data_IF_241851855683
#
_entry.id   IF_241851855683
#
_cell.length_a   1.000
_cell.length_b   1.000
_cell.length_c   1.000
_cell.angle_alpha   90.00
_cell.angle_beta   90.00
_cell.angle_gamma   90.00
#
_symmetry.space_group_name_H-M   'P 1'
#
loop_
_entity.id
_entity.type
_entity.pdbx_description
1 polymer ?
#
# COMPACT_ATOMS: atom_id res chain seq x y z
N UNK A 1 11.02 46.01 -12.41
CA UNK A 1 11.75 45.26 -12.88
C UNK A 1 12.17 44.00 -11.82
N UNK A 2 12.24 44.52 -10.67
CA UNK A 2 12.21 43.61 -9.76
C UNK A 2 11.15 42.80 -8.90
N UNK A 3 9.95 42.94 -8.63
CA UNK A 3 8.50 42.33 -8.35
C UNK A 3 8.57 41.00 -9.58
N UNK A 4 8.57 40.68 -10.36
CA UNK A 4 8.68 39.81 -10.97
C UNK A 4 9.31 38.41 -10.80
N UNK A 5 10.81 39.11 -10.87
CA UNK A 5 11.80 38.24 -10.43
C UNK A 5 11.87 37.57 -9.22
N UNK A 6 11.26 38.32 -8.49
CA UNK A 6 11.07 38.01 -6.82
C UNK A 6 9.37 36.62 -6.68
N UNK A 7 8.30 37.03 -7.86
CA UNK A 7 7.22 36.22 -7.92
C UNK A 7 7.88 34.73 -8.92
N UNK A 8 8.83 34.63 -9.95
CA UNK A 8 9.04 33.87 -10.62
C UNK A 8 9.69 33.00 -9.63
N UNK A 9 10.92 33.20 -9.09
CA UNK A 9 11.57 32.77 -7.98
C UNK A 9 10.84 32.14 -6.12
N UNK A 10 10.16 32.88 -6.23
CA UNK A 10 8.78 31.71 -4.83
C UNK A 10 8.10 31.04 -5.78
N UNK A 11 7.37 31.04 -7.02
CA UNK A 11 6.78 30.32 -7.80
C UNK A 11 7.77 28.80 -8.34
N UNK A 12 8.86 29.34 -8.51
CA UNK A 12 9.82 28.14 -8.74
C UNK A 12 10.16 27.18 -8.02
N UNK A 13 10.24 27.63 -6.68
CA UNK A 13 10.98 27.29 -4.91
C UNK A 13 9.27 26.77 -4.28
N UNK A 14 7.93 26.86 -4.70
CA UNK A 14 6.77 26.29 -4.57
C UNK A 14 6.81 25.02 -5.52
N UNK A 15 6.74 25.12 -6.92
CA UNK A 15 6.43 24.14 -7.42
C UNK A 15 7.82 22.55 -7.36
N UNK A 16 9.17 23.10 -7.00
CA UNK A 16 10.05 22.19 -6.66
C UNK A 16 9.80 21.47 -5.36
N UNK A 17 9.29 22.27 -4.59
CA UNK A 17 8.95 21.53 -2.85
C UNK A 17 7.88 20.36 -3.16
N UNK A 18 6.49 21.15 -3.95
CA UNK A 18 5.45 20.31 -4.60
C UNK A 18 5.97 18.99 -5.16
N UNK A 19 6.71 18.92 -6.07
CA UNK A 19 7.31 17.63 -6.80
C UNK A 19 8.31 17.04 -5.96
N UNK A 20 9.20 17.27 -5.20
CA UNK A 20 10.14 16.69 -4.30
C UNK A 20 9.25 15.86 -3.31
N UNK A 21 8.21 16.62 -2.57
CA UNK A 21 7.47 16.07 -1.54
C UNK A 21 6.16 14.54 -1.98
N UNK A 22 5.60 15.79 -3.54
CA UNK A 22 5.02 14.32 -4.14
C UNK A 22 6.05 12.77 -4.39
N UNK A 23 7.42 13.18 -4.46
CA UNK A 23 8.22 12.28 -5.04
C UNK A 23 8.47 11.49 -3.76
N UNK A 24 8.59 12.48 -2.53
CA UNK A 24 9.00 11.76 -1.15
C UNK A 24 8.02 11.01 -0.59
N UNK A 25 6.78 11.28 -0.79
CA UNK A 25 5.32 10.50 -0.82
C UNK A 25 5.29 9.07 -1.69
N UNK A 26 6.16 9.32 -2.84
CA UNK A 26 6.16 7.92 -3.67
C UNK A 26 7.71 7.24 -3.27
N UNK A 27 8.17 7.76 -2.59
CA UNK A 27 9.04 6.70 -2.24
C UNK A 27 8.52 5.27 -2.00
N UNK A 28 8.98 4.18 -2.58
CA UNK A 28 8.41 3.05 -2.69
C UNK A 28 8.73 2.85 -1.17
N UNK A 29 7.97 2.26 -0.27
CA UNK A 29 8.26 1.18 1.39
C UNK A 29 9.43 0.14 0.63
N UNK A 30 10.41 -0.27 1.35
CA UNK A 30 11.30 -1.59 1.15
C UNK A 30 10.22 -2.42 0.99
N UNK A 31 10.67 -3.38 0.15
CA UNK A 31 10.29 -4.41 -0.77
C UNK A 31 9.53 -5.28 0.44
N UNK A 32 7.85 -5.27 1.43
CA UNK A 32 7.97 -5.62 2.57
C UNK A 32 7.73 -7.40 2.10
N UNK A 33 8.11 -8.40 2.84
CA UNK A 33 8.37 -9.47 2.53
C UNK A 33 6.60 -9.69 3.07
N UNK A 34 5.81 -10.11 2.01
CA UNK A 34 4.20 -10.43 2.41
C UNK A 34 4.50 -12.09 2.73
N UNK A 35 4.06 -12.07 4.06
CA UNK A 35 4.13 -13.43 4.43
C UNK A 35 1.91 -13.53 5.36
N UNK A 36 1.32 -14.06 4.67
CA UNK A 36 0.16 -14.38 4.78
C UNK A 36 -0.25 -14.85 6.00
N UNK A 37 0.87 -15.92 6.26
CA UNK A 37 0.71 -17.09 7.85
C UNK A 37 1.11 -16.21 8.95
N UNK A 38 1.34 -15.32 9.19
CA UNK A 38 1.78 -14.45 10.25
C UNK A 38 0.04 -13.50 11.00
N UNK A 39 -0.93 -13.75 9.72
CA UNK A 39 -2.26 -13.19 9.91
C UNK A 39 -3.11 -14.38 10.17
N UNK A 40 -4.31 -13.88 11.46
CA UNK A 40 -5.29 -14.80 11.89
C UNK A 40 -6.38 -14.78 10.69
N UNK A 41 -7.38 -15.52 10.57
CA UNK A 41 -8.83 -14.95 10.04
C UNK A 41 -9.40 -14.08 10.54
N UNK A 42 -10.12 -13.13 9.68
CA UNK A 42 -10.23 -13.21 8.43
C UNK A 42 -9.36 -12.76 7.63
N UNK A 43 -8.28 -11.78 7.95
CA UNK A 43 -7.33 -11.00 7.34
C UNK A 43 -6.37 -11.44 6.45
N UNK A 44 -5.88 -12.79 7.19
CA UNK A 44 -5.29 -13.48 5.71
C UNK A 44 -5.33 -14.61 4.72
N UNK A 45 -7.24 -14.96 4.73
CA UNK A 45 -8.10 -14.48 3.66
C UNK A 45 -8.23 -13.61 2.48
N UNK A 46 -7.62 -12.29 3.24
CA UNK A 46 -8.01 -10.78 2.17
C UNK A 46 -6.87 -11.18 1.84
N UNK A 47 -5.53 -11.38 2.21
CA UNK A 47 -4.30 -10.92 1.88
C UNK A 47 -4.01 -11.98 0.84
N UNK A 48 -4.00 -13.28 0.98
CA UNK A 48 -4.44 -14.36 -0.17
C UNK A 48 -4.98 -14.43 -1.04
N UNK A 49 -6.50 -13.62 -1.22
CA UNK A 49 -7.10 -13.10 -2.40
C UNK A 49 -6.18 -12.64 -3.20
N UNK A 50 -6.28 -11.10 -2.27
CA UNK A 50 -5.04 -10.02 -3.25
C UNK A 50 -4.30 -10.46 -3.75
N UNK A 51 -2.97 -11.65 -3.43
CA UNK A 51 -2.03 -11.89 -3.78
C UNK A 51 -2.45 -12.71 -5.24
N UNK A 52 -3.35 -13.93 -5.46
CA UNK A 52 -4.00 -14.67 -5.84
C UNK A 52 -4.52 -14.12 -7.28
N UNK A 53 -5.07 -12.98 -6.74
CA UNK A 53 -5.32 -11.58 -8.01
C UNK A 53 -4.26 -11.11 -8.85
N UNK A 54 -3.33 -10.58 -7.79
CA UNK A 54 -2.04 -10.47 -8.63
C UNK A 54 -1.27 -11.48 -9.58
N UNK A 55 -1.26 -12.38 -9.03
CA UNK A 55 -0.27 -13.69 -9.52
C UNK A 55 -0.74 -13.76 -11.02
N UNK A 56 -2.61 -14.12 -10.97
CA UNK A 56 -3.32 -13.79 -12.36
C UNK A 56 -3.07 -12.80 -13.46
N UNK A 57 -2.80 -11.72 -12.62
CA UNK A 57 -2.96 -10.43 -13.56
C UNK A 57 -0.65 -10.69 -14.12
N UNK A 58 -0.02 -11.06 -13.15
CA UNK A 58 1.36 -11.06 -13.77
C UNK A 58 1.32 -12.46 -14.92
N UNK A 59 0.41 -13.24 -14.99
CA UNK A 59 0.14 -14.37 -15.51
C UNK A 59 -0.35 -13.54 -17.01
N UNK A 60 -1.26 -12.72 -17.13
CA UNK A 60 -2.08 -12.40 -18.15
C UNK A 60 -0.98 -11.33 -18.70
N UNK A 61 -0.83 -10.24 -17.90
CA UNK A 61 0.27 -9.53 -18.55
C UNK A 61 1.71 -9.74 -19.18
N UNK A 62 2.42 -11.01 -18.72
CA UNK A 62 3.43 -12.18 -18.88
C UNK A 62 3.06 -12.33 -20.61
N UNK A 63 1.61 -13.21 -20.55
CA UNK A 63 1.27 -13.43 -21.90
C UNK A 63 1.16 -12.48 -23.20
N UNK A 64 1.29 -11.06 -23.55
CA UNK A 64 1.69 -10.08 -23.78
C UNK A 64 2.22 -10.03 -24.90
N UNK A 65 2.21 -9.65 -26.47
CA UNK A 65 3.31 -9.86 -27.03
C UNK A 65 4.79 -8.92 -26.67
N UNK A 66 5.54 -8.20 -26.97
CA UNK A 66 6.62 -7.68 -26.75
C UNK A 66 6.50 -6.42 -27.43
N UNK A 67 6.62 -5.30 -26.58
CA UNK A 67 6.25 -3.55 -27.16
C UNK A 67 5.11 -2.74 -25.89
N UNK A 68 4.95 -1.98 -26.30
CA UNK A 68 4.28 -1.08 -25.58
C UNK A 68 3.95 -1.25 -24.71
N UNK A 69 2.64 -2.13 -25.27
CA UNK A 69 1.68 -2.48 -24.23
C UNK A 69 2.23 -3.85 -23.40
N UNK A 70 3.07 -4.45 -23.49
CA UNK A 70 3.81 -5.44 -22.29
C UNK A 70 4.48 -4.41 -21.31
N UNK A 71 5.20 -3.21 -21.79
CA UNK A 71 6.11 -2.45 -20.89
C UNK A 71 4.73 -1.48 -20.00
N UNK A 72 3.62 -1.49 -20.57
CA UNK A 72 2.67 -0.90 -19.60
C UNK A 72 1.72 -1.41 -18.82
N UNK A 73 1.58 -3.00 -19.16
CA UNK A 73 0.97 -3.77 -18.44
C UNK A 73 2.36 -3.70 -17.34
N UNK A 74 3.34 -4.58 -17.41
CA UNK A 74 4.55 -4.49 -16.87
C UNK A 74 4.18 -3.44 -15.69
N UNK A 75 4.20 -1.95 -16.31
CA UNK A 75 3.97 -0.64 -14.96
C UNK A 75 3.01 -0.90 -14.06
N UNK A 76 1.96 -1.23 -14.55
CA UNK A 76 0.62 -1.33 -13.70
C UNK A 76 0.55 -2.20 -13.10
N UNK A 77 1.55 -3.47 -13.42
CA UNK A 77 1.63 -4.76 -12.44
C UNK A 77 2.76 -4.43 -11.22
N UNK A 78 3.50 -3.73 -10.77
CA UNK A 78 4.07 -2.69 -10.43
C UNK A 78 3.27 -2.18 -9.62
N UNK A 79 2.91 -1.47 -9.67
CA UNK A 79 1.28 -0.61 -8.62
C UNK A 79 0.33 -1.64 -8.28
N UNK A 80 0.18 -3.02 -8.37
CA UNK A 80 -0.70 -3.91 -8.55
C UNK A 80 0.22 -4.59 -6.90
N UNK A 81 1.35 -4.80 -7.21
CA UNK A 81 2.23 -5.54 -6.05
C UNK A 81 2.35 -4.01 -5.07
N UNK A 82 2.71 -3.05 -5.28
CA UNK A 82 2.51 -2.23 -4.29
C UNK A 82 1.08 -1.95 -3.39
N UNK A 83 -0.23 -2.17 -4.36
CA UNK A 83 -1.30 -2.21 -3.42
C UNK A 83 -1.50 -4.03 -2.85
N UNK A 84 -0.74 -4.80 -2.88
CA UNK A 84 -1.18 -5.96 -2.42
C UNK A 84 0.02 -5.46 -1.03
N UNK A 85 0.94 -4.88 -1.12
CA UNK A 85 2.10 -4.75 0.50
C UNK A 85 0.94 -3.88 1.20
N UNK A 86 0.75 -2.95 0.39
CA UNK A 86 -0.38 -1.84 1.31
C UNK A 86 -1.84 -2.52 2.25
N UNK A 87 -2.06 -3.56 1.37
CA UNK A 87 -3.15 -4.33 1.82
C UNK A 87 -2.44 -5.61 2.79
N UNK A 88 -1.47 -6.04 2.72
CA UNK A 88 -0.46 -6.41 3.85
C UNK A 88 -0.77 -5.84 5.28
N UNK A 89 -0.59 -4.38 4.80
CA UNK A 89 0.04 -3.50 5.91
C UNK A 89 -1.51 -3.27 6.73
N UNK A 90 -2.36 -2.72 5.90
CA UNK A 90 -3.88 -2.54 6.38
C UNK A 90 -4.24 -3.70 7.50
N UNK A 91 -4.23 -5.19 6.68
CA UNK A 91 -4.19 -6.57 7.58
C UNK A 91 -3.80 -6.69 8.88
N UNK A 92 -2.74 -6.67 9.21
CA UNK A 92 -1.49 -7.15 10.06
C UNK A 92 -1.72 -5.52 10.99
N UNK A 93 -2.77 -4.73 11.07
CA UNK A 93 -3.17 -3.52 11.47
C UNK A 93 -4.37 -3.72 11.96
N UNK A 94 -5.06 -4.49 11.58
CA UNK A 94 -6.67 -4.82 11.72
C UNK A 94 -7.10 -6.23 12.43
N UNK A 95 -5.50 -7.17 11.97
CA UNK A 95 -5.47 -8.56 13.23
C UNK A 95 -4.58 -7.68 14.55
N UNK A 96 -4.11 -6.70 14.88
CA UNK A 96 -3.54 -6.30 15.92
C UNK A 96 -4.44 -5.56 16.91
N UNK A 97 -5.62 -5.15 16.01
CA UNK A 97 -6.66 -4.47 16.62
C UNK A 97 -7.81 -5.44 16.89
N UNK A 98 -8.32 -6.46 16.43
CA UNK A 98 -8.52 -7.17 16.68
C UNK A 98 -8.82 -8.20 17.81
N UNK A 99 -7.22 -8.49 17.92
CA UNK A 99 -6.51 -9.13 19.65
C UNK A 99 -6.50 -8.17 20.24
N UNK A 100 -6.31 -6.73 20.30
CA UNK A 100 -7.09 -5.97 21.63
C UNK A 100 -8.43 -5.90 22.13
N UNK A 101 -9.12 -5.65 20.66
CA UNK A 101 -10.79 -6.11 21.36
C UNK A 101 -10.75 -7.23 22.02
N UNK A 102 -10.52 -8.27 21.63
CA UNK A 102 -10.55 -9.53 22.70
C UNK A 102 -10.46 -10.04 23.91
N UNK A 103 -9.33 -9.01 24.11
CA UNK A 103 -8.64 -9.13 25.84
C UNK A 103 -9.40 -7.73 26.09
N UNK A 104 -10.19 -6.67 25.91
CA UNK A 104 -10.92 -5.96 26.37
C UNK A 104 -12.02 -6.29 26.87
N UNK A 105 -12.60 -7.36 25.99
CA UNK A 105 -14.05 -7.82 26.22
C UNK A 105 -14.17 -8.81 27.07
N UNK A 106 -12.93 -10.03 27.42
CA UNK A 106 -12.62 -10.79 28.14
C UNK A 106 -12.37 -10.36 29.48
N UNK A 107 -11.87 -8.99 30.08
CA UNK A 107 -11.84 -8.66 31.24
C UNK A 107 -12.66 -7.31 31.57
N UNK A 108 -14.20 -7.29 30.69
CA UNK A 108 -14.99 -6.48 30.74
C UNK A 108 -16.25 -7.24 31.11
N UNK A 109 -16.29 -8.34 30.88
CA UNK A 109 -17.54 -9.31 30.78
C UNK A 109 -17.17 -10.45 32.23
N UNK A 110 -15.89 -10.43 32.64
CA UNK A 110 -15.32 -11.10 33.94
C UNK A 110 -15.87 -10.49 35.26
N UNK A 111 -16.35 -9.04 34.84
CA UNK A 111 -16.26 -7.91 35.92
C UNK A 111 -17.78 -7.91 35.75
N UNK A 112 -19.01 -8.06 35.14
CA UNK A 112 -19.92 -8.52 35.40
C UNK A 112 -20.81 -9.71 35.91
N UNK A 113 -20.23 -10.72 36.23
CA UNK A 113 -19.76 -11.88 36.48
C UNK A 113 -19.30 -12.23 37.91
N UNK A 114 -19.63 -11.30 38.64
CA UNK A 114 -18.62 -11.12 40.04
C UNK A 114 -19.23 -10.25 40.95
#
# INVERSE_FOLDING_TARGET
>A
MTPIVVGLVVLAGAVAAFLVRARLRHRAPRPMSIDPFTLSEPWRRHVAAAQTTQRRYLQIAGSAADGPLRDRLREIGAQVQHAVEECFGIARRGDALDDALARFDTGSLNRQLA
#
